data_IF_946604532618
#
_entry.id   IF_946604532618
#
_cell.length_a   1.000
_cell.length_b   1.000
_cell.length_c   1.000
_cell.angle_alpha   90.00
_cell.angle_beta   90.00
_cell.angle_gamma   90.00
#
_symmetry.space_group_name_H-M   'P 1'
#
loop_
_entity.id
_entity.type
_entity.pdbx_description
1 polymer ?
#
# COMPACT_ATOMS: atom_id res chain seq x y z
N UNK A 1 -36.84 -10.00 -8.88
CA UNK A 1 -36.30 -8.83 -8.45
C UNK A 1 -34.33 -9.02 -8.68
N UNK A 2 -33.49 -8.75 -9.66
CA UNK A 2 -32.49 -8.84 -10.05
C UNK A 2 -31.94 -8.45 -8.28
N UNK A 3 -30.67 -9.13 -7.98
CA UNK A 3 -29.77 -8.74 -6.69
C UNK A 3 -29.12 -7.71 -7.45
N UNK A 4 -29.19 -6.52 -6.67
CA UNK A 4 -28.44 -5.29 -7.35
C UNK A 4 -26.87 -6.03 -7.06
N UNK A 5 -26.27 -5.52 -7.82
CA UNK A 5 -24.55 -5.97 -8.25
C UNK A 5 -24.39 -4.70 -7.26
N UNK A 6 -23.92 -5.10 -5.85
CA UNK A 6 -23.13 -4.26 -5.01
C UNK A 6 -21.59 -3.65 -5.68
N UNK A 7 -21.23 -2.47 -5.90
CA UNK A 7 -19.98 -2.24 -6.79
C UNK A 7 -19.57 -1.76 -5.43
N UNK A 8 -18.34 -2.25 -4.28
CA UNK A 8 -17.76 -1.65 -3.39
C UNK A 8 -16.64 -0.70 -3.28
N UNK A 9 -16.50 0.39 -4.10
CA UNK A 9 -16.04 1.34 -4.73
C UNK A 9 -15.05 1.70 -3.74
N UNK A 10 -15.56 2.11 -1.96
CA UNK A 10 -15.24 2.83 -1.29
C UNK A 10 -13.91 1.83 -0.53
N UNK A 11 -14.53 0.72 -0.59
CA UNK A 11 -13.56 -0.21 0.56
C UNK A 11 -11.84 -0.47 -0.19
N UNK A 12 -12.05 -0.19 -1.38
CA UNK A 12 -10.34 -0.11 -2.12
C UNK A 12 -9.47 1.33 -1.49
N UNK A 13 -9.89 2.09 -1.78
CA UNK A 13 -9.81 3.58 -1.30
C UNK A 13 -8.93 3.36 0.06
N UNK A 14 -9.56 3.19 0.49
CA UNK A 14 -9.39 2.99 2.33
C UNK A 14 -8.79 1.98 2.75
N UNK A 15 -8.74 0.72 1.76
CA UNK A 15 -7.38 -0.35 2.37
C UNK A 15 -6.61 0.88 1.69
N UNK A 16 -6.58 0.84 0.82
CA UNK A 16 -4.92 1.99 -0.39
C UNK A 16 -4.41 2.89 0.60
N UNK A 17 -5.32 3.49 1.25
CA UNK A 17 -5.02 4.32 2.42
C UNK A 17 -4.03 3.97 4.02
N UNK A 18 -4.73 3.21 4.01
CA UNK A 18 -4.51 2.44 5.14
C UNK A 18 -3.05 1.84 4.81
N UNK A 19 -2.69 1.09 3.94
CA UNK A 19 -1.17 0.25 3.64
C UNK A 19 -0.31 1.49 3.32
N UNK A 20 -0.78 2.68 2.51
CA UNK A 20 0.33 3.99 2.46
C UNK A 20 0.41 4.48 4.62
N UNK A 21 0.03 4.01 5.12
CA UNK A 21 0.15 5.00 6.58
C UNK A 21 0.85 4.03 7.06
N UNK A 22 0.08 2.31 6.92
CA UNK A 22 0.82 1.47 7.49
C UNK A 22 2.35 1.21 7.21
N UNK A 23 2.86 1.33 5.89
CA UNK A 23 3.95 1.11 5.29
C UNK A 23 4.96 3.02 5.93
N UNK A 24 4.06 3.91 6.05
CA UNK A 24 5.13 4.93 6.58
C UNK A 24 5.49 4.82 8.16
N UNK A 25 4.51 3.94 8.70
CA UNK A 25 4.97 3.80 10.63
C UNK A 25 6.25 2.84 10.09
N UNK A 26 5.63 1.75 9.50
CA UNK A 26 6.78 0.39 9.21
C UNK A 26 8.25 1.52 9.25
N UNK A 27 8.59 2.67 8.19
CA UNK A 27 9.25 3.15 7.93
C UNK A 27 10.18 3.72 9.11
N UNK A 28 9.18 4.48 9.85
CA UNK A 28 9.24 5.29 11.16
C UNK A 28 10.26 4.39 12.31
N UNK A 29 9.19 2.97 12.35
CA UNK A 29 9.83 2.65 13.18
C UNK A 29 11.29 1.89 13.01
N UNK A 30 11.64 0.85 11.93
CA UNK A 30 12.86 1.28 11.62
C UNK A 30 13.72 1.84 11.65
N UNK A 31 13.80 3.21 11.24
CA UNK A 31 14.53 4.43 11.63
C UNK A 31 14.92 4.68 13.22
N UNK A 32 14.38 4.59 13.56
CA UNK A 32 13.89 4.71 15.51
C UNK A 32 14.93 3.07 15.74
N UNK A 33 14.54 1.99 15.42
CA UNK A 33 15.63 0.68 15.38
C UNK A 33 16.87 1.21 15.64
N UNK A 34 17.42 2.10 14.35
CA UNK A 34 18.73 2.15 13.83
C UNK A 34 19.34 3.55 15.04
N UNK A 35 18.31 4.16 15.28
CA UNK A 35 18.86 5.20 16.31
C UNK A 35 19.02 4.49 17.89
N UNK A 36 18.12 3.69 18.32
CA UNK A 36 17.96 2.86 19.60
C UNK A 36 19.60 1.79 19.65
N UNK A 37 19.99 1.21 18.05
CA UNK A 37 21.01 0.36 17.83
C UNK A 37 22.18 1.05 18.19
N UNK A 38 22.52 2.44 17.29
CA UNK A 38 23.37 3.33 17.84
C UNK A 38 23.28 3.45 19.08
N UNK A 39 23.01 4.13 19.74
CA UNK A 39 22.77 4.09 21.28
C UNK A 39 23.11 3.18 22.33
N UNK A 40 22.70 2.13 22.04
CA UNK A 40 23.40 0.51 22.12
C UNK A 40 24.36 0.21 22.09
N UNK A 41 25.13 0.48 21.16
CA UNK A 41 26.18 -0.27 20.61
C UNK A 41 27.52 0.82 20.62
N UNK A 42 26.95 2.08 20.92
CA UNK A 42 28.29 3.26 20.82
C UNK A 42 29.19 3.06 19.57
N UNK A 43 30.41 3.10 19.92
CA UNK A 43 31.12 3.09 19.04
C UNK A 43 31.69 1.43 18.06
N UNK A 44 31.20 0.47 18.97
CA UNK A 44 30.81 -0.55 18.35
C UNK A 44 29.74 -1.11 16.88
N UNK A 45 28.72 -0.01 16.79
CA UNK A 45 28.04 0.58 15.88
C UNK A 45 28.52 0.90 14.77
N UNK A 46 29.85 1.69 14.68
CA UNK A 46 30.53 2.16 13.76
C UNK A 46 30.85 1.10 12.73
N UNK A 47 31.31 1.16 11.25
CA UNK A 47 31.48 0.71 10.31
C UNK A 47 30.30 -0.49 9.53
N UNK A 48 31.08 -2.07 9.58
CA UNK A 48 30.47 -2.79 8.81
C UNK A 48 28.53 -3.35 9.52
N UNK A 49 28.57 -2.62 10.65
CA UNK A 49 26.85 -3.20 11.54
C UNK A 49 26.21 -1.96 10.81
N UNK A 50 26.93 -0.70 10.93
CA UNK A 50 25.52 0.89 10.39
C UNK A 50 25.79 0.20 8.79
N UNK A 51 26.66 -0.17 7.85
CA UNK A 51 26.54 -0.27 6.82
C UNK A 51 25.41 -1.75 6.26
N UNK A 52 25.47 -2.65 7.15
CA UNK A 52 24.71 -3.78 6.52
C UNK A 52 22.89 -3.65 7.31
N UNK A 53 23.35 -2.34 8.33
CA UNK A 53 22.04 -2.01 8.62
C UNK A 53 20.70 -0.93 7.68
N UNK A 54 22.02 0.16 7.10
CA UNK A 54 21.61 0.99 6.05
C UNK A 54 21.50 0.37 4.63
N UNK A 55 21.78 -0.75 4.46
CA UNK A 55 21.42 -2.10 3.49
C UNK A 55 19.79 -2.57 3.63
N UNK A 56 20.21 -2.78 4.79
CA UNK A 56 18.80 -3.67 5.44
C UNK A 56 17.46 -2.91 5.19
N UNK A 57 17.65 -1.60 5.85
CA UNK A 57 16.55 -0.64 5.15
C UNK A 57 16.41 0.10 4.51
N UNK A 58 17.18 0.10 3.42
CA UNK A 58 16.92 0.81 2.09
C UNK A 58 16.46 -0.34 1.56
N UNK A 59 17.04 -1.44 1.52
CA UNK A 59 15.87 -2.68 1.12
C UNK A 59 14.02 -2.64 1.97
N UNK A 60 14.33 -2.57 2.84
CA UNK A 60 12.74 -2.60 3.22
C UNK A 60 12.36 -1.23 3.01
N UNK A 61 12.69 0.22 2.44
CA UNK A 61 12.20 0.80 1.86
C UNK A 61 11.42 0.77 0.58
N UNK A 62 12.57 0.31 -0.27
CA UNK A 62 11.79 -0.07 -1.45
C UNK A 62 11.04 -0.61 -1.72
N UNK A 63 10.96 -2.11 -0.54
CA UNK A 63 9.86 -3.02 -1.06
C UNK A 63 8.74 -2.10 -0.18
N UNK A 64 8.77 -1.43 0.77
CA UNK A 64 7.57 -0.64 1.20
C UNK A 64 6.84 0.19 -0.02
N UNK A 65 7.58 1.06 -0.74
CA UNK A 65 7.25 1.61 -1.92
C UNK A 65 6.70 0.87 -3.01
N UNK A 66 7.17 -0.03 -3.27
CA UNK A 66 6.80 -1.37 -4.50
C UNK A 66 6.02 -1.69 -3.89
N UNK A 67 5.69 -1.99 -3.00
CA UNK A 67 3.93 -2.42 -2.08
C UNK A 67 3.21 -1.30 -2.47
N UNK A 68 3.18 -0.34 -2.16
CA UNK A 68 2.00 1.00 -1.92
C UNK A 68 2.06 1.15 -3.43
N UNK A 69 2.79 1.35 -4.38
CA UNK A 69 2.51 1.50 -5.50
C UNK A 69 1.62 -0.25 -6.24
N UNK A 70 1.60 -0.99 -6.22
CA UNK A 70 1.39 -2.58 -6.82
C UNK A 70 -0.29 -2.01 -6.03
N UNK A 71 -0.51 -1.54 -4.79
CA UNK A 71 -2.04 -1.55 -4.11
C UNK A 71 -2.77 -0.42 -5.06
N UNK A 72 -1.64 0.86 -5.05
CA UNK A 72 -2.11 2.12 -5.82
C UNK A 72 -2.52 1.54 -6.96
N UNK A 73 -2.06 0.56 -8.52
CA UNK A 73 -2.58 0.43 -9.12
C UNK A 73 -3.83 -0.59 -9.55
N UNK A 74 -3.71 -1.83 -8.40
CA UNK A 74 -4.93 -2.82 -8.16
C UNK A 74 -6.07 -1.89 -7.93
N UNK A 75 -5.93 -0.72 -7.09
CA UNK A 75 -7.54 -0.18 -6.41
C UNK A 75 -7.60 0.88 -7.99
N UNK A 76 -7.14 1.64 -8.77
CA UNK A 76 -7.14 2.20 -10.21
C UNK A 76 -7.81 0.81 -10.62
N UNK A 77 -7.04 -0.32 -10.96
CA UNK A 77 -7.69 -0.68 -11.63
C UNK A 77 -9.13 -1.44 -11.25
N UNK A 78 -9.31 -1.42 -10.35
CA UNK A 78 -10.45 -2.58 -9.66
C UNK A 78 -12.31 -1.09 -9.64
N UNK A 79 -11.46 0.32 -9.00
CA UNK A 79 -12.61 1.36 -9.67
C UNK A 79 -12.47 1.84 -11.15
N UNK A 80 -11.78 1.08 -11.99
CA UNK A 80 -12.27 1.14 -13.72
C UNK A 80 -12.74 0.06 -14.00
N UNK A 81 -12.92 -0.78 -13.33
CA UNK A 81 -13.66 -2.17 -13.50
C UNK A 81 -14.86 -2.02 -13.10
N UNK A 82 -15.47 -1.54 -11.97
CA UNK A 82 -16.42 -0.79 -11.49
C UNK A 82 -17.26 -0.09 -11.84
N UNK A 83 -17.00 1.04 -12.32
CA UNK A 83 -17.17 1.75 -13.59
C UNK A 83 -17.44 1.24 -14.76
N UNK A 84 -16.48 0.56 -15.49
CA UNK A 84 -17.09 -0.55 -16.64
C UNK A 84 -18.69 -1.01 -16.25
N UNK A 85 -18.36 -1.67 -15.38
CA UNK A 85 -19.62 -2.89 -15.09
C UNK A 85 -20.62 -2.30 -15.07
N UNK A 86 -20.74 -0.94 -14.29
CA UNK A 86 -22.32 0.12 -14.20
C UNK A 86 -22.38 0.62 -15.30
N UNK A 87 -21.66 1.04 -16.59
CA UNK A 87 -22.21 1.57 -17.96
C UNK A 87 -22.44 0.47 -18.44
N UNK A 88 -21.90 -0.92 -18.09
CA UNK A 88 -22.45 -2.04 -18.94
C UNK A 88 -24.09 -2.65 -18.40
N UNK A 89 -24.45 -2.12 -16.93
CA UNK A 89 -25.52 -2.70 -16.29
C UNK A 89 -26.54 -1.55 -16.97
N UNK A 90 -26.47 -0.23 -16.85
CA UNK A 90 -27.39 0.77 -17.30
C UNK A 90 -27.42 0.80 -18.21
N UNK A 91 -26.37 -0.07 -19.35
CA UNK A 91 -26.90 -0.07 -21.25
C UNK A 91 -28.00 -1.63 -20.98
N UNK A 92 -27.63 -1.95 -20.32
CA UNK A 92 -28.57 -3.64 -20.04
C UNK A 92 -30.34 -3.09 -19.64
N UNK A 93 -30.23 -2.29 -18.66
CA UNK A 93 -31.12 -2.18 -18.04
C UNK A 93 -32.73 -1.26 -19.33
N UNK A 94 -31.49 -0.53 -19.85
CA UNK A 94 -32.14 0.33 -20.94
C UNK A 94 -32.68 -0.48 -22.20
N UNK A 95 -32.20 -1.74 -22.42
CA UNK A 95 -32.57 -3.05 -23.13
C UNK A 95 -33.96 -3.58 -23.42
N UNK A 96 -34.65 -3.53 -21.71
CA UNK A 96 -36.18 -3.83 -21.56
C UNK A 96 -37.11 -2.99 -21.22
N UNK A 97 -36.77 -1.36 -21.06
CA UNK A 97 -37.48 -0.55 -20.60
C UNK A 97 -38.11 0.19 -22.06
#
# INVERSE_FOLDING_TARGET
MAEQIRYEFGSIDETGALLINAAAQCKAAVAELGVKMRQTCGEDWQGGASEMYATAQTKCNTLLDEFAEKERQSGCATQQAGTDMLGIDNRCAGLFG
#
